data_IF_327692638314
#
_entry.id   IF_327692638314
#
_cell.length_a   1.000
_cell.length_b   1.000
_cell.length_c   1.000
_cell.angle_alpha   90.00
_cell.angle_beta   90.00
_cell.angle_gamma   90.00
#
_symmetry.space_group_name_H-M   'P 1'
#
loop_
_entity.id
_entity.type
_entity.pdbx_description
1 polymer ?
#
# COMPACT_ATOMS: atom_id res chain seq x y z
N UNK A 1 20.13 -4.04 -13.90
CA UNK A 1 18.91 -3.21 -13.47
C UNK A 1 18.37 -3.47 -15.01
N UNK A 2 17.12 -3.85 -14.76
CA UNK A 2 16.16 -3.71 -16.05
C UNK A 2 15.10 -3.01 -15.05
N UNK A 3 14.37 -1.66 -15.73
CA UNK A 3 13.64 -0.96 -15.42
C UNK A 3 12.31 -1.66 -16.34
N UNK A 4 11.80 -1.99 -15.19
CA UNK A 4 10.16 -2.70 -16.27
C UNK A 4 9.52 -1.56 -16.64
N UNK A 5 9.49 -0.92 -17.48
CA UNK A 5 8.98 0.82 -18.25
C UNK A 5 7.49 0.22 -18.56
N UNK A 6 6.60 -0.78 -18.29
CA UNK A 6 5.24 -0.80 -18.65
C UNK A 6 4.26 -0.82 -17.29
N UNK A 7 3.85 0.08 -17.42
CA UNK A 7 2.40 0.39 -16.35
C UNK A 7 2.44 1.05 -15.36
N UNK A 8 3.80 1.79 -14.86
CA UNK A 8 3.38 2.76 -13.69
C UNK A 8 3.66 4.57 -13.71
N UNK A 9 2.78 4.89 -15.13
CA UNK A 9 2.17 6.05 -15.74
C UNK A 9 3.19 6.99 -15.54
N UNK A 10 3.50 7.84 -14.89
CA UNK A 10 4.37 9.02 -14.75
C UNK A 10 5.47 8.77 -13.56
N UNK A 11 5.28 7.54 -12.61
CA UNK A 11 6.33 7.08 -11.93
C UNK A 11 7.62 6.97 -12.34
N UNK A 12 8.64 7.84 -11.79
CA UNK A 12 10.63 7.85 -12.18
C UNK A 12 10.71 6.96 -11.00
N UNK A 13 10.49 6.92 -10.20
CA UNK A 13 11.33 6.36 -8.74
C UNK A 13 10.01 5.71 -7.36
N UNK A 14 10.18 4.62 -7.44
CA UNK A 14 9.32 3.63 -6.31
C UNK A 14 10.31 3.26 -5.18
N UNK A 15 9.84 3.36 -3.94
CA UNK A 15 10.42 2.77 -2.80
C UNK A 15 9.71 1.45 -2.24
N UNK A 16 10.01 0.21 -1.63
CA UNK A 16 9.65 -0.40 -0.85
C UNK A 16 10.10 -0.58 0.30
N UNK A 17 9.66 -1.14 1.36
CA UNK A 17 10.10 -1.03 2.94
C UNK A 17 9.84 -2.47 3.00
N UNK A 18 8.86 -3.07 2.26
CA UNK A 18 8.48 -4.04 3.03
C UNK A 18 7.88 -4.48 3.50
N UNK A 19 7.98 -5.22 4.90
CA UNK A 19 7.37 -5.66 5.81
C UNK A 19 7.68 -4.45 6.95
N UNK A 20 8.30 -3.27 6.81
CA UNK A 20 8.40 -1.99 7.60
C UNK A 20 7.53 -0.79 6.97
N UNK A 21 7.00 -0.50 8.51
CA UNK A 21 6.19 1.13 7.77
C UNK A 21 6.39 2.12 8.55
N UNK A 22 6.41 2.97 7.48
CA UNK A 22 6.53 4.51 7.94
C UNK A 22 5.37 5.57 7.98
N UNK A 23 5.66 6.31 8.39
CA UNK A 23 4.01 7.64 8.57
C UNK A 23 4.07 7.90 7.17
N UNK A 24 2.88 8.24 6.69
CA UNK A 24 2.07 8.67 5.49
C UNK A 24 2.87 10.17 5.18
N UNK A 25 2.50 11.02 6.30
CA UNK A 25 3.21 12.51 6.26
C UNK A 25 4.85 12.36 5.43
N UNK A 26 5.58 11.32 5.55
CA UNK A 26 6.73 11.32 4.68
C UNK A 26 6.79 11.57 3.09
N UNK A 27 5.42 11.20 3.02
CA UNK A 27 5.00 11.54 1.29
C UNK A 27 4.93 12.71 1.02
N UNK A 28 3.77 13.75 2.00
CA UNK A 28 4.01 15.01 2.30
C UNK A 28 5.39 15.70 2.24
N UNK A 29 6.03 15.31 2.97
CA UNK A 29 7.33 16.18 3.42
C UNK A 29 8.32 15.82 2.50
N UNK A 30 8.03 14.60 1.43
CA UNK A 30 9.28 14.77 -0.07
C UNK A 30 8.53 15.40 -1.34
N UNK A 31 6.82 15.49 -1.13
CA UNK A 31 6.26 15.98 -1.91
C UNK A 31 6.26 17.55 -1.89
N UNK A 32 6.76 18.10 -1.39
CA UNK A 32 6.77 19.80 -0.92
C UNK A 32 8.72 19.91 -0.94
N UNK A 33 9.11 18.89 -0.70
CA UNK A 33 10.86 19.58 -1.18
C UNK A 33 11.11 18.86 -2.10
N UNK A 34 10.38 17.80 -3.55
CA UNK A 34 10.81 17.39 -4.52
C UNK A 34 10.47 17.96 -5.44
N UNK A 35 9.04 19.28 -4.93
CA UNK A 35 8.17 19.83 -5.97
C UNK A 35 7.82 18.83 -6.97
N UNK A 36 6.95 17.57 -6.39
CA UNK A 36 6.41 16.92 -7.39
C UNK A 36 5.49 15.98 -6.77
N UNK A 37 4.55 14.98 -7.17
CA UNK A 37 3.57 14.24 -6.04
C UNK A 37 4.43 12.97 -5.54
N UNK A 38 4.22 12.58 -4.51
CA UNK A 38 4.65 11.69 -4.09
C UNK A 38 3.56 10.76 -3.32
N UNK A 39 3.37 9.59 -3.83
CA UNK A 39 2.39 9.26 -2.79
C UNK A 39 2.53 7.89 -2.71
N UNK A 40 1.91 7.83 -1.41
CA UNK A 40 2.24 6.68 -0.24
C UNK A 40 0.95 5.49 -0.57
N UNK A 41 1.68 4.09 -0.37
CA UNK A 41 1.11 2.89 -0.58
C UNK A 41 1.43 2.06 0.31
N UNK A 42 0.23 1.31 0.97
CA UNK A 42 0.38 -0.07 1.57
C UNK A 42 0.13 -1.39 0.75
N UNK A 43 1.35 -1.72 0.81
CA UNK A 43 1.23 -2.58 -0.36
C UNK A 43 0.96 -4.42 0.51
N UNK A 44 0.08 -4.91 0.71
CA UNK A 44 0.06 -6.32 1.49
C UNK A 44 -0.80 -7.61 0.63
N UNK A 45 -0.61 -8.58 1.02
CA UNK A 45 -0.59 -10.06 0.60
C UNK A 45 -2.15 -10.05 0.70
N UNK A 46 -2.65 -10.80 0.42
CA UNK A 46 -4.19 -11.20 1.10
C UNK A 46 -4.75 -12.34 -0.03
N UNK A 47 -6.22 -12.82 -0.52
CA UNK A 47 -6.85 -13.72 -0.97
C UNK A 47 -8.27 -13.13 -1.18
N UNK A 48 -8.69 -13.10 -2.72
CA UNK A 48 -10.44 -12.79 -2.98
C UNK A 48 -10.94 -14.08 -2.90
N UNK A 49 -11.80 -13.67 -2.64
CA UNK A 49 -13.01 -14.76 -2.51
C UNK A 49 -14.55 -14.16 -2.90
N UNK A 50 -14.98 -14.67 -4.37
CA UNK A 50 -16.16 -14.16 -4.71
C UNK A 50 -17.33 -15.36 -4.39
N UNK A 51 -18.62 -14.74 -5.14
CA UNK A 51 -19.74 -15.80 -5.40
C UNK A 51 -20.22 -16.63 -4.31
N UNK A 52 -20.28 -15.68 -2.74
CA UNK A 52 -20.02 -17.03 -1.95
C UNK A 52 -19.13 -18.11 -1.21
N UNK A 53 -18.07 -17.77 -1.89
CA UNK A 53 -16.89 -18.56 -1.59
C UNK A 53 -16.72 -19.80 -2.71
N UNK A 54 -17.61 -20.10 -4.09
CA UNK A 54 -17.40 -20.72 -5.34
C UNK A 54 -16.36 -20.70 -5.93
N UNK A 55 -15.58 -18.85 -5.53
CA UNK A 55 -14.60 -18.85 -6.83
C UNK A 55 -13.50 -18.03 -5.88
N UNK A 56 -12.41 -18.62 -5.85
CA UNK A 56 -11.33 -17.53 -5.27
C UNK A 56 -10.11 -17.48 -5.26
N UNK A 57 -8.71 -16.68 -5.89
CA UNK A 57 -7.55 -16.35 -5.51
C UNK A 57 -6.68 -16.13 -4.34
N UNK A 58 -6.08 -17.22 -4.27
CA UNK A 58 -5.37 -17.16 -3.29
C UNK A 58 -4.05 -16.52 -3.02
N UNK A 59 -3.53 -16.01 -3.94
CA UNK A 59 -2.33 -15.81 -4.20
C UNK A 59 -2.61 -13.90 -4.51
N UNK A 60 -3.25 -12.79 -4.01
CA UNK A 60 -3.49 -11.24 -4.72
C UNK A 60 -2.78 -10.63 -3.74
N UNK A 61 -2.20 -9.13 -5.13
CA UNK A 61 -1.59 -8.02 -4.24
C UNK A 61 -3.03 -6.91 -3.67
N UNK A 62 -2.90 -6.71 -2.36
CA UNK A 62 -3.93 -5.49 -1.61
C UNK A 62 -3.31 -4.51 -1.75
N UNK A 63 -3.80 -2.98 -2.33
CA UNK A 63 -3.02 -2.15 -2.28
C UNK A 63 -3.80 -0.83 -1.87
N UNK A 64 -3.40 -0.57 -0.70
CA UNK A 64 -4.02 0.66 -0.19
C UNK A 64 -3.59 2.34 -0.88
N UNK A 65 -4.34 2.94 -1.78
CA UNK A 65 -3.62 3.94 -2.11
C UNK A 65 -5.16 5.33 -1.77
N UNK A 66 -4.74 6.63 -1.89
CA UNK A 66 -4.89 7.43 -2.38
C UNK A 66 -5.31 8.29 -3.56
N UNK A 67 -5.57 9.37 -3.48
CA UNK A 67 -5.79 10.21 -4.73
C UNK A 67 -4.28 10.51 -5.16
N UNK A 68 -3.48 10.42 -5.18
CA UNK A 68 -2.20 10.71 -5.33
C UNK A 68 -1.51 9.87 -6.51
N UNK A 69 -2.29 8.84 -6.09
CA UNK A 69 -2.12 7.40 -6.85
C UNK A 69 -2.66 7.48 -8.15
N UNK A 70 -3.80 7.89 -8.54
CA UNK A 70 -4.49 8.09 -9.92
C UNK A 70 -3.67 9.29 -10.41
N UNK A 71 -3.42 10.59 -9.70
CA UNK A 71 -2.34 11.54 -10.45
C UNK A 71 -1.24 10.72 -11.09
N UNK A 72 -0.49 10.09 -10.20
CA UNK A 72 0.86 9.75 -10.66
C UNK A 72 0.26 8.74 -12.05
N UNK A 73 -0.62 7.76 -12.46
CA UNK A 73 -1.14 6.52 -12.77
C UNK A 73 -2.08 7.30 -13.75
N UNK A 74 -1.94 8.73 -14.52
CA UNK A 74 -2.84 9.21 -15.39
C UNK A 74 -4.27 8.93 -15.28
N UNK A 75 -4.79 8.32 -14.04
CA UNK A 75 -6.30 7.68 -13.49
C UNK A 75 -6.46 8.99 -12.84
N UNK A 76 -6.72 9.83 -12.95
CA UNK A 76 -7.32 10.95 -11.96
C UNK A 76 -8.80 10.46 -12.22
N UNK A 77 -9.73 10.48 -10.92
CA UNK A 77 -11.24 10.34 -10.51
C UNK A 77 -11.21 8.46 -10.69
N UNK A 78 -10.47 8.00 -10.76
CA UNK A 78 -10.75 6.52 -10.30
C UNK A 78 -10.28 6.34 -9.37
N UNK A 79 -9.07 6.66 -8.90
CA UNK A 79 -9.36 6.55 -7.19
C UNK A 79 -9.51 7.11 -6.17
N UNK A 80 -9.54 8.52 -6.66
CA UNK A 80 -10.08 9.38 -6.27
C UNK A 80 -11.04 8.67 -4.80
N UNK A 81 -11.48 8.88 -3.73
CA UNK A 81 -12.80 9.17 -2.87
C UNK A 81 -12.84 8.03 -2.59
N UNK A 82 -11.82 6.54 -2.33
CA UNK A 82 -12.46 5.44 -2.55
C UNK A 82 -12.53 5.38 -1.09
N UNK A 83 -14.14 4.93 -0.68
CA UNK A 83 -14.75 4.92 0.81
C UNK A 83 -14.00 3.19 1.09
N UNK A 84 -14.38 2.67 2.37
CA UNK A 84 -14.04 2.00 3.02
C UNK A 84 -14.92 0.76 2.93
N UNK A 85 -15.84 0.68 2.08
CA UNK A 85 -16.59 -0.45 1.47
C UNK A 85 -15.90 -0.02 0.13
N UNK A 86 -15.21 0.34 -1.09
CA UNK A 86 -15.20 0.00 -2.53
C UNK A 86 -13.65 -0.72 -2.18
N UNK A 87 -13.78 -1.11 -3.59
CA UNK A 87 -12.68 -1.75 -4.11
C UNK A 87 -12.17 -1.69 -5.82
N UNK A 88 -11.49 -1.20 -6.31
CA UNK A 88 -11.14 -1.32 -7.84
C UNK A 88 -9.95 -2.46 -7.80
N UNK A 89 -10.18 -3.25 -9.05
CA UNK A 89 -10.30 -4.71 -8.83
C UNK A 89 -9.54 -4.56 -10.95
N UNK A 90 -8.38 -5.18 -10.49
CA UNK A 90 -7.36 -5.14 -12.11
C UNK A 90 -8.27 -5.88 -12.93
N UNK A 91 -7.83 -6.21 -14.35
CA UNK A 91 -8.53 -7.01 -15.33
C UNK A 91 -8.32 -8.22 -15.15
N UNK A 92 -7.02 -8.34 -14.84
CA UNK A 92 -6.87 -9.85 -14.12
C UNK A 92 -7.56 -10.61 -13.19
N UNK A 93 -7.89 -9.79 -12.20
CA UNK A 93 -8.22 -10.43 -10.98
C UNK A 93 -10.04 -10.73 -11.45
N UNK A 94 -10.20 -9.40 -11.90
CA UNK A 94 -11.62 -9.54 -12.27
C UNK A 94 -12.14 -10.88 -13.43
N UNK A 95 -11.32 -11.09 -14.40
CA UNK A 95 -11.24 -12.15 -15.31
C UNK A 95 -11.23 -13.41 -14.69
N UNK A 96 -10.38 -13.55 -13.63
CA UNK A 96 -10.15 -14.69 -12.63
C UNK A 96 -11.65 -15.18 -12.08
N UNK A 97 -12.15 -14.35 -11.32
CA UNK A 97 -13.47 -14.69 -10.41
C UNK A 97 -14.39 -14.28 -11.17
N UNK A 98 -14.23 -13.77 -12.73
CA UNK A 98 -15.90 -13.55 -13.44
C UNK A 98 -16.52 -12.66 -12.62
N UNK A 99 -15.94 -11.26 -12.52
CA UNK A 99 -16.42 -10.22 -11.81
C UNK A 99 -16.86 -8.87 -12.70
N UNK A 100 -17.73 -8.34 -11.83
CA UNK A 100 -18.14 -6.88 -12.78
C UNK A 100 -18.62 -5.92 -11.97
N UNK A 101 -18.66 -4.54 -12.53
CA UNK A 101 -18.61 -3.28 -11.43
C UNK A 101 -20.29 -3.44 -10.89
N UNK A 102 -19.86 -3.35 -9.47
CA UNK A 102 -21.15 -3.61 -8.89
C UNK A 102 -21.18 -5.15 -7.68
N UNK A 103 -20.30 -6.16 -8.16
CA UNK A 103 -20.09 -7.33 -7.42
C UNK A 103 -19.62 -7.23 -5.92
N UNK A 104 -20.02 -7.84 -5.58
CA UNK A 104 -19.60 -7.96 -4.23
C UNK A 104 -17.76 -9.31 -4.30
N UNK A 105 -16.79 -8.71 -3.41
CA UNK A 105 -15.55 -8.89 -3.53
C UNK A 105 -15.35 -8.93 -2.12
N UNK A 106 -15.21 -10.61 -1.23
CA UNK A 106 -14.58 -10.97 -0.16
C UNK A 106 -13.07 -11.09 -0.02
N UNK A 107 -12.36 -9.85 0.50
CA UNK A 107 -10.58 -9.64 0.86
C UNK A 107 -10.86 -10.04 2.03
N UNK A 108 -9.83 -11.46 2.00
CA UNK A 108 -8.51 -12.05 3.53
C UNK A 108 -7.45 -11.41 3.13
N UNK A 109 -6.82 -10.59 4.19
CA UNK A 109 -5.95 -10.02 4.08
C UNK A 109 -4.52 -10.95 5.06
N UNK A 110 -3.44 -11.08 4.56
CA UNK A 110 -2.82 -11.71 5.54
C UNK A 110 -2.32 -11.24 6.70
N UNK A 111 -2.28 -11.33 7.55
CA UNK A 111 -1.41 -10.80 9.44
C UNK A 111 -0.18 -10.14 9.05
N UNK A 112 0.21 -9.34 9.34
CA UNK A 112 1.38 -9.04 9.05
C UNK A 112 1.76 -9.54 10.80
N UNK A 113 3.17 -10.22 10.30
CA UNK A 113 3.78 -11.18 11.72
C UNK A 113 4.24 -10.17 12.51
N UNK A 114 3.55 -9.77 13.49
CA UNK A 114 3.79 -8.74 14.52
C UNK A 114 3.70 -9.36 16.15
N UNK A 115 3.57 -11.13 16.03
CA UNK A 115 3.91 -11.90 16.96
C UNK A 115 5.27 -12.31 16.97
N UNK A 116 6.04 -11.95 18.64
CA UNK A 116 7.05 -13.18 18.81
C UNK A 116 6.64 -14.64 18.56
N UNK A 117 7.83 -15.78 17.89
CA UNK A 117 7.20 -17.14 17.46
C UNK A 117 7.21 -17.53 18.96
N UNK A 118 6.73 -17.46 20.45
CA UNK A 118 6.87 -17.54 21.49
C UNK A 118 5.29 -17.74 22.07
N UNK A 119 4.22 -17.16 21.31
CA UNK A 119 3.18 -17.23 21.77
C UNK A 119 2.48 -18.52 21.08
N UNK A 120 1.42 -19.24 22.36
CA UNK A 120 1.56 -20.61 22.03
C UNK A 120 0.09 -20.84 21.02
N UNK A 121 -0.07 -21.00 20.14
CA UNK A 121 -0.80 -21.80 19.88
C UNK A 121 -2.46 -21.01 20.07
N UNK A 122 -2.50 -19.80 18.95
CA UNK A 122 -3.13 -19.04 18.26
C UNK A 122 -3.55 -19.83 16.92
N UNK A 123 -4.77 -20.46 16.60
CA UNK A 123 -5.30 -21.02 15.42
C UNK A 123 -5.14 -20.38 14.75
N UNK A 124 -4.47 -20.50 12.93
CA UNK A 124 -4.30 -19.95 11.84
C UNK A 124 -5.37 -19.34 11.60
N UNK A 125 -6.41 -19.52 11.99
CA UNK A 125 -7.72 -18.83 11.35
C UNK A 125 -8.15 -18.00 12.45
N UNK A 126 -7.62 -17.35 12.84
CA UNK A 126 -7.58 -15.93 13.98
C UNK A 126 -7.03 -14.68 12.98
N UNK A 127 -5.98 -14.96 12.71
CA UNK A 127 -5.17 -14.33 12.00
C UNK A 127 -5.33 -13.14 10.39
N UNK A 128 -6.67 -13.78 10.16
CA UNK A 128 -7.48 -12.88 8.73
C UNK A 128 -8.09 -12.28 8.89
N UNK A 129 -8.14 -10.68 8.49
CA UNK A 129 -9.28 -9.73 8.57
C UNK A 129 -10.19 -10.28 7.03
N UNK A 130 -11.28 -10.49 6.88
CA UNK A 130 -12.23 -10.79 6.26
C UNK A 130 -12.70 -9.41 6.20
N UNK A 131 -13.16 -8.69 5.10
CA UNK A 131 -13.71 -7.60 4.66
C UNK A 131 -14.36 -7.83 3.43
N UNK A 132 -15.44 -7.87 2.98
CA UNK A 132 -16.69 -7.30 2.25
C UNK A 132 -16.48 -5.91 1.27
N UNK A 133 -16.24 -6.06 0.16
CA UNK A 133 -16.46 -5.02 -0.62
C UNK A 133 -17.15 -4.99 -2.05
N UNK A 134 -17.46 -3.46 -2.32
CA UNK A 134 -18.27 -3.79 -3.84
C UNK A 134 -17.01 -2.87 -4.97
N UNK A 135 -17.89 -3.44 -6.05
CA UNK A 135 -16.43 -3.22 -7.20
C UNK A 135 -16.86 -1.79 -7.50
N UNK A 136 -16.30 -1.05 -7.37
CA UNK A 136 -16.14 -0.07 -7.92
C UNK A 136 -15.73 0.38 -9.95
N UNK A 137 -14.88 -0.68 -9.89
CA UNK A 137 -13.96 -0.35 -11.08
C UNK A 137 -13.33 -1.56 -11.24
N UNK A 138 -13.07 -1.79 -12.91
CA UNK A 138 -12.33 -2.52 -13.27
C UNK A 138 -11.24 -1.98 -13.77
N UNK A 139 -9.62 -2.40 -13.83
CA UNK A 139 -9.46 -1.28 -14.29
C UNK A 139 -7.54 -1.86 -15.10
N UNK A 140 -7.71 -1.57 -16.33
CA UNK A 140 -6.57 -2.20 -17.39
C UNK A 140 -4.94 -1.17 -16.95
N UNK A 141 -4.16 -2.43 -17.94
CA UNK A 141 -2.80 -1.92 -17.69
C UNK A 141 -1.90 0.08 -17.84
N UNK A 142 -3.03 0.56 -18.41
CA UNK A 142 -3.99 2.11 -18.93
C UNK A 142 -3.39 2.50 -17.49
N UNK A 143 -4.49 2.19 -16.32
CA UNK A 143 -4.87 3.10 -15.70
C UNK A 143 -4.43 2.63 -14.35
N UNK A 144 -2.91 1.82 -14.35
CA UNK A 144 -2.46 1.07 -12.89
C UNK A 144 -2.84 -0.02 -12.78
N UNK A 145 -3.76 -0.51 -13.63
CA UNK A 145 -3.71 -2.02 -13.52
C UNK A 145 -3.23 -3.11 -13.60
N UNK A 146 -1.90 -2.51 -14.20
CA UNK A 146 -0.37 -3.60 -14.02
C UNK A 146 0.18 -3.10 -12.93
N UNK A 147 0.05 -1.80 -11.44
CA UNK A 147 0.81 -1.44 -10.90
C UNK A 147 1.57 -2.94 -10.12
N UNK A 148 2.89 -2.65 -10.24
CA UNK A 148 3.93 -4.07 -8.86
C UNK A 148 4.97 -3.35 -9.02
N UNK A 149 5.70 -3.41 -7.75
CA UNK A 149 6.78 -3.04 -7.22
C UNK A 149 7.92 -4.03 -7.37
N UNK A 150 7.30 -5.34 -7.38
CA UNK A 150 8.41 -6.08 -8.23
C UNK A 150 7.73 -7.27 -9.12
N UNK A 151 9.06 -7.53 -9.53
CA UNK A 151 8.67 -7.87 -10.99
C UNK A 151 8.66 -9.56 -10.98
N UNK A 152 7.54 -9.84 -11.29
CA UNK A 152 6.63 -11.41 -11.26
C UNK A 152 6.57 -11.73 -12.85
N UNK A 153 6.71 -12.86 -13.34
CA UNK A 153 6.58 -13.42 -14.40
C UNK A 153 5.05 -13.53 -15.01
N UNK A 154 3.75 -13.61 -13.83
CA UNK A 154 3.20 -14.19 -13.38
C UNK A 154 1.87 -12.51 -13.19
N UNK A 155 0.94 -12.61 -13.81
CA UNK A 155 0.48 -11.25 -13.35
C UNK A 155 -0.59 -11.95 -12.26
N UNK A 156 -0.54 -11.22 -11.26
CA UNK A 156 -0.68 -11.36 -10.45
C UNK A 156 -2.28 -10.72 -10.21
N UNK A 157 -3.51 -10.95 -9.68
CA UNK A 157 -4.17 -10.50 -8.96
C UNK A 157 -4.80 -9.52 -8.37
N UNK A 158 -4.76 -8.18 -8.75
CA UNK A 158 -4.71 -6.73 -8.28
C UNK A 158 -5.90 -6.54 -7.12
N UNK A 159 -6.02 -5.67 -6.33
CA UNK A 159 -7.10 -4.92 -5.65
C UNK A 159 -6.40 -4.09 -5.24
N UNK A 160 -7.31 -2.74 -5.59
CA UNK A 160 -6.78 -1.09 -4.99
C UNK A 160 -7.98 -1.01 -4.04
N UNK A 161 -7.50 -0.18 -2.75
CA UNK A 161 -8.60 -0.31 -1.70
C UNK A 161 -8.27 1.06 -0.95
N UNK A 162 -9.15 1.73 -0.22
CA UNK A 162 -8.55 3.11 0.16
C UNK A 162 -7.53 2.77 1.22
N UNK A 163 -6.61 3.81 1.49
CA UNK A 163 -5.34 3.56 2.43
C UNK A 163 -5.31 3.53 3.60
N UNK A 164 -6.19 4.71 4.09
CA UNK A 164 -6.99 4.77 5.43
C UNK A 164 -7.64 3.40 5.81
N UNK A 165 -8.60 3.04 5.05
CA UNK A 165 -8.85 2.05 5.40
C UNK A 165 -8.48 0.88 5.59
N UNK A 166 -7.11 0.13 4.40
CA UNK A 166 -6.79 -0.60 4.65
C UNK A 166 -5.51 -0.13 6.07
N UNK A 167 -4.85 0.70 6.15
CA UNK A 167 -4.22 0.76 7.62
C UNK A 167 -4.52 0.31 8.90
N UNK A 168 -6.35 1.01 8.75
CA UNK A 168 -6.69 0.73 9.95
C UNK A 168 -7.29 -0.70 10.03
N UNK A 169 -7.77 -1.50 9.12
CA UNK A 169 -8.29 -3.05 9.03
C UNK A 169 -6.39 -3.86 9.85
N UNK A 170 -5.70 -2.88 9.42
CA UNK A 170 -4.12 -3.53 9.98
C UNK A 170 -4.01 -3.36 10.96
N UNK A 171 -4.71 -2.47 11.66
CA UNK A 171 -3.77 -1.33 12.64
C UNK A 171 -2.46 -0.49 12.91
N UNK A 172 -2.40 -0.22 11.55
CA UNK A 172 -1.12 0.42 11.47
C UNK A 172 -1.49 1.94 11.55
N UNK A 173 -2.60 2.41 11.76
CA UNK A 173 -3.04 3.98 12.11
C UNK A 173 -2.63 4.35 10.26
N UNK A 174 -1.53 5.51 10.55
CA UNK A 174 -1.09 6.33 9.08
C UNK A 174 0.11 5.65 9.20
N UNK A 175 -0.10 4.71 8.43
CA UNK A 175 1.63 4.13 7.78
C UNK A 175 1.48 3.59 6.58
N UNK A 176 2.54 3.72 6.14
CA UNK A 176 2.66 2.71 4.13
C UNK A 176 3.83 1.98 4.34
N UNK A 177 4.39 1.22 3.28
CA UNK A 177 5.17 0.44 3.29
C UNK A 177 5.41 0.89 1.75
N UNK A 178 5.62 1.74 1.41
CA UNK A 178 5.65 2.26 -0.21
C UNK A 178 5.48 3.61 -0.54
N UNK A 179 6.55 4.41 -1.48
CA UNK A 179 6.46 5.28 -1.94
C UNK A 179 6.98 5.40 -3.79
N UNK A 180 5.54 6.16 -4.34
CA UNK A 180 5.87 6.32 -5.76
C UNK A 180 6.20 7.69 -5.95
N UNK A 181 7.18 8.22 -6.59
CA UNK A 181 7.74 9.50 -6.65
C UNK A 181 7.75 9.80 -8.11
N UNK A 182 6.38 10.97 -8.53
CA UNK A 182 6.38 10.98 -10.00
C UNK A 182 7.30 12.18 -10.77
N UNK A 183 7.10 11.93 -11.82
CA UNK A 183 8.60 12.41 -12.96
C UNK A 183 7.95 14.46 -12.79
N UNK A 184 9.17 15.08 -12.10
CA UNK A 184 8.98 16.62 -12.28
C UNK A 184 9.11 17.07 -13.68
N UNK A 185 7.79 18.02 -13.90
CA UNK A 185 7.68 18.22 -15.53
C UNK A 185 8.77 18.63 -16.02
N UNK A 186 9.16 19.94 -15.33
CA UNK A 186 10.57 20.77 -15.71
C UNK A 186 11.95 19.81 -16.30
N UNK A 187 12.78 19.48 -14.75
CA UNK A 187 13.75 18.82 -15.11
C UNK A 187 13.84 17.22 -14.49
N UNK A 188 13.75 16.21 -14.92
CA UNK A 188 13.86 15.20 -14.14
C UNK A 188 14.79 15.47 -12.82
N UNK A 189 14.30 14.34 -12.16
CA UNK A 189 14.52 13.95 -10.53
C UNK A 189 15.86 13.17 -10.91
N UNK A 190 16.95 13.58 -9.99
CA UNK A 190 17.92 12.57 -9.94
C UNK A 190 17.95 11.18 -9.39
N UNK A 191 18.32 10.65 -8.57
CA UNK A 191 17.86 9.29 -7.78
C UNK A 191 18.59 10.08 -6.24
N UNK A 192 20.07 10.98 -6.93
CA UNK A 192 20.89 11.13 -5.36
C UNK A 192 20.36 12.37 -4.54
N UNK A 193 19.03 13.14 -5.38
CA UNK A 193 18.37 14.60 -5.01
C UNK A 193 17.08 13.61 -3.82
N UNK A 194 16.73 12.81 -4.63
CA UNK A 194 15.60 11.77 -4.16
C UNK A 194 16.37 11.11 -2.47
N UNK A 195 17.05 10.43 -2.52
CA UNK A 195 18.20 9.74 -1.54
C UNK A 195 18.11 10.95 -0.66
N UNK A 196 18.75 11.67 -0.95
CA UNK A 196 19.20 12.97 0.06
C UNK A 196 18.04 13.50 0.75
N UNK A 197 17.08 13.88 -0.13
CA UNK A 197 15.79 14.65 0.85
C UNK A 197 15.03 13.23 1.41
N UNK A 198 14.86 12.27 1.06
CA UNK A 198 14.47 11.19 1.78
C UNK A 198 15.23 11.41 3.28
N UNK A 199 16.85 10.93 3.30
CA UNK A 199 17.39 10.81 4.59
C UNK A 199 17.10 12.27 5.18
N UNK A 200 17.13 13.28 5.15
CA UNK A 200 16.54 14.57 5.60
C UNK A 200 15.27 14.94 6.05
N UNK A 201 14.39 13.95 5.30
CA UNK A 201 12.87 13.81 5.72
C UNK A 201 12.41 12.74 6.82
N UNK A 202 13.21 11.55 6.78
CA UNK A 202 13.13 10.77 7.90
C UNK A 202 13.42 10.62 9.34
N UNK A 203 12.51 10.65 10.07
CA UNK A 203 12.74 10.43 11.23
C UNK A 203 12.84 9.23 11.91
N UNK A 204 12.96 9.05 13.60
CA UNK A 204 12.80 8.13 14.60
C UNK A 204 11.44 7.28 14.42
N UNK A 205 10.52 7.77 14.18
CA UNK A 205 9.25 7.55 13.58
C UNK A 205 8.73 6.64 12.97
N UNK A 206 9.57 7.09 11.73
CA UNK A 206 9.70 6.30 10.47
C UNK A 206 10.39 4.68 10.57
N UNK A 207 11.30 4.96 11.58
CA UNK A 207 11.92 3.59 12.20
C UNK A 207 11.12 2.71 13.04
N UNK A 208 10.01 3.71 13.70
CA UNK A 208 9.21 3.09 14.28
C UNK A 208 9.86 2.82 16.03
N UNK A 209 10.53 4.00 15.94
CA UNK A 209 11.25 4.43 17.38
C UNK A 209 10.81 5.36 17.96
N UNK A 210 9.91 5.25 19.37
CA UNK A 210 10.06 6.62 19.90
C UNK A 210 10.61 7.00 21.57
N UNK A 211 11.13 8.09 21.38
CA UNK A 211 11.37 8.35 23.01
C UNK A 211 10.95 8.61 23.89
N UNK A 212 10.91 7.85 24.81
CA UNK A 212 10.39 8.02 26.33
C UNK A 212 11.21 8.43 27.18
N UNK A 213 10.49 9.13 27.73
CA UNK A 213 11.75 10.39 28.92
C UNK A 213 11.25 9.03 30.14
N UNK A 214 12.24 8.49 30.73
CA UNK A 214 11.99 7.79 31.61
C UNK A 214 12.58 9.17 33.03
N UNK A 215 11.32 9.37 33.83
CA UNK A 215 11.34 9.89 35.36
C UNK A 215 12.20 8.94 35.92
N UNK A 216 14.10 9.50 36.15
CA UNK A 216 14.65 9.27 37.43
C UNK A 216 13.49 8.82 38.44
N UNK A 217 13.53 7.83 38.92
CA UNK A 217 12.98 7.86 40.67
C UNK A 217 14.55 8.16 41.25
N UNK A 218 14.21 9.58 42.12
CA UNK A 218 14.49 9.91 43.61
C UNK A 218 14.88 8.98 44.19
N UNK A 219 16.73 8.45 44.00
CA UNK A 219 16.64 7.62 45.17
C UNK A 219 16.89 8.02 46.68
N UNK A 220 15.84 8.29 47.48
CA UNK A 220 16.40 7.89 48.71
C UNK A 220 17.16 7.81 49.33
N UNK A 221 18.06 8.59 49.35
CA UNK A 221 19.58 7.69 50.19
C UNK A 221 18.84 8.15 51.95
N UNK A 222 18.76 7.12 52.45
CA UNK A 222 18.78 6.82 53.67
C UNK A 222 20.28 6.72 54.43
#
# INVERSE_FOLDING_TARGET
RHMVEVGLGRTQFAMSSGDRFFRTALADALSDRLETTVAPILQVRGMAVAEGGKKRVNRISVVGVDGRFGEIGDARGIYDGLTHSEVIVNRSLASQLRLTVGDRLLLRLEALEAMPRDAPLASIEDQTAARSFVIKAIVGSASFGGFRLQSSQVALGTAFVSLAALAQEMDLGDRANGLLVAERVDTPLLIREVDATLRESWTLADAGLEWRAVRGGQRDEL
#
